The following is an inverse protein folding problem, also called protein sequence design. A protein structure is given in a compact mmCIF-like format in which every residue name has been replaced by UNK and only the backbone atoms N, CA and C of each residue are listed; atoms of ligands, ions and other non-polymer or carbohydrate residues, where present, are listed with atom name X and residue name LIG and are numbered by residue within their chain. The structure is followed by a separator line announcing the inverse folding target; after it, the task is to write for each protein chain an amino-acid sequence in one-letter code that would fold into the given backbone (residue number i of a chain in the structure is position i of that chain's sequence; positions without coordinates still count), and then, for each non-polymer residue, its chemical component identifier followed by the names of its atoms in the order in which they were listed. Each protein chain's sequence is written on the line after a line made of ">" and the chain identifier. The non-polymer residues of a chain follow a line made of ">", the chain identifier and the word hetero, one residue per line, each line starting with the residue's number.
data_IF_060338798323
#
_entry.id   IF_060338798323
#
_cell.length_a   1.000
_cell.length_b   1.000
_cell.length_c   1.000
_cell.angle_alpha   90.00
_cell.angle_beta   90.00
_cell.angle_gamma   90.00
#
_symmetry.space_group_name_H-M   'P 1'
#
loop_
_entity.id
_entity.type
_entity.pdbx_description
1 polymer ?
#
# COMPACT_ATOMS: atom_id res chain seq x y z
N UNK A 1 29.77 -55.66 -31.28
CA UNK A 1 29.02 -54.16 -30.97
C UNK A 1 30.35 -54.14 -29.72
N UNK A 2 31.32 -53.02 -29.10
CA UNK A 2 31.85 -53.17 -28.12
C UNK A 2 31.56 -52.63 -27.02
N UNK A 3 31.52 -53.67 -26.08
CA UNK A 3 30.50 -53.09 -24.46
C UNK A 3 30.85 -51.32 -24.13
N UNK A 4 32.14 -50.95 -24.41
CA UNK A 4 32.42 -49.28 -24.17
C UNK A 4 31.31 -48.41 -25.03
N UNK A 5 30.77 -48.72 -26.25
CA UNK A 5 29.84 -48.29 -27.03
C UNK A 5 28.25 -48.23 -26.34
N UNK A 6 28.25 -49.82 -25.35
CA UNK A 6 26.86 -49.42 -25.06
C UNK A 6 26.60 -48.95 -23.81
N UNK A 7 27.93 -48.50 -22.92
CA UNK A 7 27.85 -47.87 -21.95
C UNK A 7 27.42 -46.09 -22.14
N UNK A 8 28.63 -45.83 -23.34
CA UNK A 8 28.58 -44.57 -23.52
C UNK A 8 26.92 -44.32 -24.11
N UNK A 9 26.26 -44.81 -24.94
CA UNK A 9 25.15 -44.91 -25.12
C UNK A 9 23.68 -44.35 -24.18
N UNK A 10 24.02 -45.27 -23.50
CA UNK A 10 23.54 -45.34 -21.78
C UNK A 10 23.67 -43.64 -21.24
N UNK A 11 25.02 -43.48 -21.07
CA UNK A 11 25.12 -41.93 -20.69
C UNK A 11 24.61 -40.81 -21.36
N UNK A 12 24.49 -40.96 -22.66
CA UNK A 12 23.95 -39.95 -23.70
C UNK A 12 22.42 -40.28 -23.45
N UNK A 13 21.63 -41.19 -23.26
CA UNK A 13 20.15 -41.38 -22.83
C UNK A 13 19.93 -40.59 -21.61
N UNK A 14 20.97 -41.00 -20.82
CA UNK A 14 20.26 -40.20 -19.00
C UNK A 14 20.41 -39.11 -19.30
N UNK A 15 21.66 -38.67 -19.93
CA UNK A 15 22.15 -37.16 -20.40
C UNK A 15 20.83 -36.13 -20.83
N UNK A 16 20.48 -36.48 -22.20
CA UNK A 16 18.96 -36.16 -22.83
C UNK A 16 17.85 -35.92 -21.68
N UNK A 17 17.64 -37.64 -21.36
CA UNK A 17 16.46 -37.52 -20.23
C UNK A 17 16.64 -36.14 -19.02
N UNK A 18 17.53 -36.30 -18.87
CA UNK A 18 18.21 -35.03 -17.57
C UNK A 18 17.67 -33.48 -18.12
N UNK A 19 18.55 -33.44 -19.13
CA UNK A 19 18.09 -32.43 -19.83
C UNK A 19 16.77 -31.65 -20.09
N UNK A 20 16.08 -33.05 -21.04
CA UNK A 20 14.21 -32.78 -21.06
C UNK A 20 13.75 -31.94 -19.53
N UNK A 21 14.44 -33.37 -18.14
CA UNK A 21 13.77 -32.72 -17.16
C UNK A 21 13.79 -30.94 -16.46
N UNK A 22 15.27 -30.90 -16.95
CA UNK A 22 15.51 -29.82 -16.47
C UNK A 22 14.83 -28.87 -16.96
N UNK A 23 14.48 -28.53 -18.48
CA UNK A 23 13.73 -28.08 -19.32
C UNK A 23 12.43 -27.30 -18.78
N UNK A 24 11.96 -29.11 -18.19
CA UNK A 24 10.63 -28.89 -17.98
C UNK A 24 10.63 -28.03 -16.87
N UNK A 25 11.35 -28.07 -15.95
CA UNK A 25 11.55 -27.81 -14.53
C UNK A 25 11.22 -25.95 -14.34
N UNK A 26 12.43 -25.92 -15.42
CA UNK A 26 12.56 -24.03 -16.10
C UNK A 26 11.39 -23.71 -16.57
N UNK A 27 10.31 -24.89 -17.42
CA UNK A 27 9.01 -23.80 -18.15
C UNK A 27 8.35 -24.43 -16.95
N UNK A 28 8.01 -24.60 -15.94
CA UNK A 28 7.22 -24.78 -15.00
C UNK A 28 7.51 -23.51 -14.25
N UNK A 29 8.72 -23.20 -13.99
CA UNK A 29 9.16 -22.05 -12.72
C UNK A 29 8.52 -20.71 -14.04
N UNK A 30 9.36 -20.82 -14.70
CA UNK A 30 8.85 -19.31 -15.66
C UNK A 30 7.08 -19.11 -16.18
N UNK A 31 6.36 -20.01 -16.04
CA UNK A 31 5.37 -20.02 -16.87
C UNK A 31 4.09 -20.01 -14.96
N UNK A 32 4.55 -20.34 -13.77
CA UNK A 32 4.34 -19.74 -12.70
C UNK A 32 4.39 -18.44 -12.54
N UNK A 33 5.78 -18.15 -12.58
CA UNK A 33 6.34 -16.43 -12.65
C UNK A 33 5.06 -15.69 -13.81
N UNK A 34 4.84 -15.94 -14.79
CA UNK A 34 4.66 -15.14 -15.39
C UNK A 34 3.11 -15.14 -14.79
N UNK A 35 2.20 -16.34 -14.37
CA UNK A 35 0.93 -16.06 -14.30
C UNK A 35 0.92 -14.88 -12.91
N UNK A 36 1.65 -15.43 -12.22
CA UNK A 36 1.39 -14.25 -10.71
C UNK A 36 1.92 -12.96 -11.46
N UNK A 37 2.50 -12.60 -12.18
CA UNK A 37 2.68 -11.34 -12.63
C UNK A 37 1.41 -11.14 -13.44
N UNK A 38 1.12 -11.57 -14.47
CA UNK A 38 -0.47 -10.91 -14.94
C UNK A 38 -1.33 -11.20 -13.79
N UNK A 39 -1.70 -12.21 -12.92
CA UNK A 39 -2.73 -11.94 -11.93
C UNK A 39 -2.77 -10.44 -11.10
N UNK A 40 -1.30 -10.00 -11.13
CA UNK A 40 -0.87 -8.91 -10.33
C UNK A 40 -1.24 -7.72 -11.16
N UNK A 41 -1.12 -7.89 -12.43
CA UNK A 41 -1.30 -6.67 -13.28
C UNK A 41 -3.21 -6.50 -13.42
N UNK A 42 -3.69 -7.35 -13.94
CA UNK A 42 -5.16 -7.78 -13.70
C UNK A 42 -5.89 -6.96 -12.33
N UNK A 43 -4.89 -7.55 -11.07
CA UNK A 43 -6.01 -7.50 -9.52
C UNK A 43 -5.39 -5.36 -9.96
N UNK A 44 -4.20 -5.20 -10.45
CA UNK A 44 -3.89 -3.41 -10.44
C UNK A 44 -4.65 -2.84 -11.38
N UNK A 45 -4.74 -3.24 -12.47
CA UNK A 45 -5.31 -2.32 -13.85
C UNK A 45 -6.94 -2.46 -13.05
N UNK A 46 -7.68 -3.65 -12.68
CA UNK A 46 -8.75 -3.29 -12.00
C UNK A 46 -8.69 -2.56 -10.65
N UNK A 47 -8.04 -2.29 -10.29
CA UNK A 47 -7.92 -1.43 -9.21
C UNK A 47 -7.54 0.35 -9.58
N UNK A 48 -7.08 0.15 -10.74
CA UNK A 48 -6.46 1.47 -11.32
C UNK A 48 -8.16 1.97 -11.65
N UNK A 49 -8.82 1.34 -12.29
CA UNK A 49 -10.36 1.71 -12.40
C UNK A 49 -11.24 2.39 -11.39
N UNK A 50 -10.71 1.93 -9.89
CA UNK A 50 -11.67 2.46 -9.19
C UNK A 50 -11.10 4.22 -8.48
N UNK A 51 -9.35 3.89 -9.44
CA UNK A 51 -8.71 4.78 -9.01
C UNK A 51 -8.80 6.51 -9.93
N UNK A 52 -9.45 5.68 -11.23
CA UNK A 52 -9.57 6.47 -12.52
C UNK A 52 -10.38 8.17 -11.84
N UNK A 53 -11.41 7.68 -11.15
CA UNK A 53 -11.96 9.12 -10.98
C UNK A 53 -10.67 10.13 -9.59
N UNK A 54 -9.66 9.81 -9.35
CA UNK A 54 -8.67 10.45 -9.05
C UNK A 54 -8.32 11.17 -9.85
N UNK A 55 -8.16 11.41 -10.96
CA UNK A 55 -7.42 12.30 -11.92
C UNK A 55 -8.97 13.07 -12.71
N UNK A 56 -10.37 12.99 -12.14
CA UNK A 56 -11.37 13.71 -12.41
C UNK A 56 -11.01 14.86 -12.73
N UNK A 57 -11.45 15.73 -14.22
CA UNK A 57 -11.21 16.95 -13.86
C UNK A 57 -11.83 18.10 -12.91
N UNK A 58 -11.16 18.67 -12.83
CA UNK A 58 -11.76 19.46 -11.88
C UNK A 58 -13.08 20.12 -11.92
N UNK A 59 -14.00 20.03 -12.42
CA UNK A 59 -15.22 19.90 -12.80
C UNK A 59 -15.86 18.93 -11.94
N UNK A 60 -15.32 17.66 -12.03
CA UNK A 60 -16.23 16.54 -10.92
C UNK A 60 -15.70 16.24 -9.88
N UNK A 61 -15.04 16.82 -9.03
CA UNK A 61 -14.68 17.16 -7.85
C UNK A 61 -15.53 18.53 -7.45
N UNK A 62 -15.93 19.41 -8.20
CA UNK A 62 -16.27 20.40 -7.84
C UNK A 62 -17.77 20.04 -7.43
N UNK A 63 -18.58 18.65 -8.55
CA UNK A 63 -19.92 18.93 -8.61
C UNK A 63 -19.83 17.76 -7.22
N UNK A 64 -18.47 16.84 -7.08
CA UNK A 64 -18.72 16.35 -6.05
C UNK A 64 -18.64 16.73 -4.18
N UNK A 65 -17.94 18.11 -4.19
CA UNK A 65 -18.10 19.17 -2.70
C UNK A 65 -19.16 19.17 -2.90
N UNK A 66 -19.62 20.19 -3.87
CA UNK A 66 -21.23 20.45 -4.02
C UNK A 66 -22.57 19.36 -3.25
N UNK A 67 -22.29 18.11 -3.56
CA UNK A 67 -23.38 17.24 -3.15
C UNK A 67 -22.85 16.93 -1.92
N UNK A 68 -21.82 16.50 -1.37
CA UNK A 68 -21.06 16.17 -0.20
C UNK A 68 -21.65 17.78 1.13
N UNK A 69 -21.61 18.95 0.82
CA UNK A 69 -21.83 19.77 1.77
C UNK A 69 -22.82 19.93 1.53
N UNK A 70 -23.72 19.30 0.71
CA UNK A 70 -25.47 18.95 1.28
C UNK A 70 -26.47 17.85 2.20
N UNK A 71 -25.24 16.99 1.60
CA UNK A 71 -25.55 15.49 2.09
C UNK A 71 -24.61 15.09 3.53
N UNK A 72 -23.81 15.77 3.78
CA UNK A 72 -22.40 15.20 4.78
C UNK A 72 -21.37 14.40 4.12
N UNK A 73 -20.29 15.33 4.67
CA UNK A 73 -19.42 14.34 4.44
C UNK A 73 -18.84 12.60 4.76
N UNK A 74 -18.00 11.78 4.16
CA UNK A 74 -17.97 10.86 4.49
C UNK A 74 -16.88 11.02 5.97
N UNK A 75 -16.78 10.49 7.03
CA UNK A 75 -15.99 9.58 8.44
C UNK A 75 -14.96 10.22 8.35
N UNK A 76 -14.01 9.56 7.18
CA UNK A 76 -12.74 9.58 6.79
C UNK A 76 -11.92 10.98 6.43
N UNK A 77 -12.91 11.52 5.24
CA UNK A 77 -12.62 12.87 4.96
C UNK A 77 -12.58 13.89 5.55
N UNK A 78 -13.91 13.68 6.74
CA UNK A 78 -13.97 14.61 7.83
C UNK A 78 -13.09 14.58 8.62
N UNK A 79 -12.98 13.78 8.95
CA UNK A 79 -11.60 13.42 10.07
C UNK A 79 -10.18 14.52 9.57
N UNK A 80 -9.87 14.20 8.01
CA UNK A 80 -8.91 14.82 8.02
C UNK A 80 -9.20 16.49 7.62
N UNK A 81 -10.49 16.75 7.28
CA UNK A 81 -10.86 17.80 7.60
C UNK A 81 -10.60 18.77 8.61
N UNK A 82 -11.08 17.78 9.80
CA UNK A 82 -10.65 18.68 11.45
C UNK A 82 -9.51 18.06 11.84
N UNK A 83 -8.87 17.32 11.77
CA UNK A 83 -7.33 17.04 12.19
C UNK A 83 -6.39 17.71 11.67
N UNK A 84 -6.48 18.26 11.00
CA UNK A 84 -5.73 18.81 9.74
C UNK A 84 -5.58 20.02 9.10
N UNK A 85 -7.06 20.63 9.31
CA UNK A 85 -7.55 21.72 8.56
C UNK A 85 -7.96 21.51 7.26
N UNK A 86 -7.86 20.40 6.68
CA UNK A 86 -7.78 20.33 4.98
C UNK A 86 -9.04 20.78 4.39
N UNK A 87 -8.59 21.88 2.95
CA UNK A 87 -9.99 22.10 2.54
C UNK A 87 -10.71 20.75 2.21
N UNK A 88 -11.78 21.19 1.49
CA UNK A 88 -12.56 19.35 1.08
C UNK A 88 -12.02 19.00 0.36
N UNK A 89 -11.59 19.29 -1.18
CA UNK A 89 -10.95 19.20 -2.07
C UNK A 89 -9.49 18.21 -1.90
N UNK A 90 -8.91 18.72 -0.72
CA UNK A 90 -7.20 18.17 -0.64
C UNK A 90 -7.82 17.31 0.20
N UNK A 91 -8.66 17.23 1.17
CA UNK A 91 -9.47 15.54 2.15
C UNK A 91 -9.57 14.88 1.26
N UNK A 92 -9.79 15.38 0.39
CA UNK A 92 -10.73 14.07 -0.13
C UNK A 92 -9.49 13.33 -0.89
N UNK A 93 -8.43 14.59 -1.89
CA UNK A 93 -7.46 14.34 -2.53
C UNK A 93 -6.56 13.07 -1.47
N UNK A 94 -6.23 13.06 -0.09
CA UNK A 94 -5.61 13.26 0.75
C UNK A 94 -5.99 11.44 1.23
N UNK A 95 -7.46 11.45 1.18
CA UNK A 95 -7.64 10.17 1.87
C UNK A 95 -7.78 9.10 0.64
N UNK A 96 -8.14 9.80 -0.83
CA UNK A 96 -7.84 8.85 -1.61
C UNK A 96 -6.56 8.17 -2.06
N UNK A 97 -5.02 9.29 -1.56
CA UNK A 97 -3.86 8.84 -1.96
C UNK A 97 -3.47 7.89 -0.65
N UNK A 98 -4.27 7.84 0.27
CA UNK A 98 -3.91 7.03 1.41
C UNK A 98 -4.60 5.20 0.96
N UNK A 99 -6.16 5.61 0.24
CA UNK A 99 -6.96 4.33 0.15
C UNK A 99 -5.71 3.38 -0.84
N UNK A 100 -5.26 4.41 -1.91
CA UNK A 100 -4.16 3.83 -2.75
C UNK A 100 -3.22 2.90 -2.27
N UNK A 101 -2.52 3.60 -1.27
CA UNK A 101 -1.91 3.08 0.28
C UNK A 101 -1.83 1.90 0.23
N UNK A 102 -2.71 1.43 0.87
CA UNK A 102 -3.45 0.58 1.82
C UNK A 102 -4.07 -0.53 0.92
N UNK A 103 -4.75 -0.25 0.07
CA UNK A 103 -5.09 -1.31 -1.36
C UNK A 103 -3.49 -1.83 -1.84
N UNK A 104 -2.55 -1.32 -2.42
CA UNK A 104 -1.52 -1.46 -2.69
C UNK A 104 -0.60 -2.69 -1.87
N UNK A 105 -1.05 -2.47 -1.08
CA UNK A 105 -0.41 -3.56 0.41
C UNK A 105 -1.35 -4.90 1.36
N UNK A 106 -2.41 -4.32 1.06
CA UNK A 106 -3.16 -5.18 1.23
C UNK A 106 -3.24 -6.38 -0.54
N UNK A 107 -3.18 -5.85 -1.60
CA UNK A 107 -2.51 -6.21 -2.89
C UNK A 107 -1.31 -7.12 -2.64
N UNK A 108 -0.09 -6.60 -1.90
CA UNK A 108 0.60 -7.13 -1.86
C UNK A 108 0.57 -8.44 -0.89
N UNK A 109 -0.19 -8.22 0.34
CA UNK A 109 -0.20 -9.50 1.38
C UNK A 109 -1.08 -10.25 0.03
N UNK A 110 -2.14 -9.90 -0.26
CA UNK A 110 -2.87 -11.03 -1.04
C UNK A 110 -2.11 -12.02 -1.77
N UNK A 111 -1.31 -11.75 -2.73
CA UNK A 111 -0.09 -12.32 -3.12
C UNK A 111 1.06 -12.80 -2.80
N UNK A 112 2.00 -12.35 -2.11
CA UNK A 112 2.88 -12.59 -1.42
C UNK A 112 2.28 -13.17 0.41
N UNK A 113 1.67 -13.22 0.53
CA UNK A 113 1.62 -13.29 2.04
C UNK A 113 2.02 -12.46 2.90
N UNK A 114 2.37 -12.58 4.41
CA UNK A 114 2.91 -11.88 5.53
C UNK A 114 4.66 -11.95 5.38
N UNK A 115 4.99 -11.52 4.84
CA UNK A 115 6.79 -10.86 4.24
C UNK A 115 7.08 -10.17 5.57
N UNK A 116 8.43 -10.07 5.99
CA UNK A 116 8.92 -9.19 7.01
C UNK A 116 8.98 -7.80 6.11
N UNK A 117 9.25 -7.96 5.14
CA UNK A 117 9.24 -6.76 4.03
C UNK A 117 7.92 -5.71 4.05
N UNK A 118 6.54 -6.76 3.99
CA UNK A 118 5.43 -5.89 3.68
C UNK A 118 5.07 -5.20 5.19
N UNK A 119 5.75 -6.44 6.46
CA UNK A 119 5.24 -5.88 7.82
C UNK A 119 6.32 -4.96 8.13
N UNK A 120 7.20 -4.38 7.78
CA UNK A 120 8.35 -3.60 8.08
C UNK A 120 7.31 -2.28 6.85
N UNK A 121 6.85 -2.34 5.80
CA UNK A 121 6.30 -1.28 5.45
C UNK A 121 4.95 -1.02 6.36
N UNK A 122 3.94 -1.97 6.91
CA UNK A 122 3.15 -1.52 7.49
C UNK A 122 3.60 -0.98 8.70
N UNK A 123 4.27 -1.19 9.61
CA UNK A 123 4.42 -0.72 10.56
C UNK A 123 5.07 0.71 10.29
N UNK A 124 5.93 1.00 9.07
CA UNK A 124 6.13 2.86 9.24
C UNK A 124 5.11 3.46 8.73
N UNK A 125 3.53 2.88 7.45
CA UNK A 125 2.78 3.63 7.37
C UNK A 125 1.97 3.74 9.13
N UNK A 126 1.73 2.84 9.71
CA UNK A 126 1.53 2.92 11.13
C UNK A 126 2.11 4.05 12.29
N UNK A 127 3.41 3.86 11.65
CA UNK A 127 4.28 5.33 11.99
C UNK A 127 3.44 6.69 11.54
N UNK A 128 3.25 6.23 10.97
CA UNK A 128 2.46 8.22 10.66
C UNK A 128 1.38 8.40 10.84
N UNK A 129 0.76 9.38 11.51
CA UNK A 129 -0.43 9.87 12.18
C UNK A 129 -2.03 10.05 11.34
N UNK A 130 -1.74 10.20 10.33
CA UNK A 130 -2.31 10.06 9.05
C UNK A 130 -2.48 9.02 8.70
N UNK A 131 -2.06 8.21 8.50
CA UNK A 131 -1.91 6.83 7.74
C UNK A 131 -2.75 5.90 9.01
N UNK A 132 -2.13 6.47 10.54
CA UNK A 132 -2.94 5.77 11.84
C UNK A 132 -4.49 5.90 11.46
N UNK A 133 -4.83 7.62 11.26
CA UNK A 133 -6.16 7.89 11.40
C UNK A 133 -7.04 7.25 10.51
N UNK A 134 -6.47 7.11 9.44
CA UNK A 134 -6.74 6.59 7.75
C UNK A 134 -7.22 4.88 7.86
N UNK A 135 -6.24 4.35 8.68
CA UNK A 135 -6.35 2.91 9.13
C UNK A 135 -7.77 2.85 9.95
N UNK A 136 -7.64 3.67 11.43
CA UNK A 136 -8.37 3.86 12.30
C UNK A 136 -10.24 3.49 11.82
N UNK A 137 -10.09 4.15 11.05
CA UNK A 137 -11.65 4.91 10.21
C UNK A 137 -12.23 3.99 9.13
N UNK A 138 -11.01 3.17 8.21
CA UNK A 138 -11.89 2.22 7.50
C UNK A 138 -11.16 1.52 7.28
N UNK A 139 -10.20 0.85 8.24
CA UNK A 139 -9.92 -0.31 8.16
C UNK A 139 -11.05 -1.89 7.99
N UNK A 140 -12.15 -1.51 7.78
CA UNK A 140 -13.55 -2.76 7.64
C UNK A 140 -13.47 -3.04 6.13
N UNK A 141 -13.06 -1.66 5.19
CA UNK A 141 -13.38 -1.70 3.95
C UNK A 141 -11.97 -2.45 3.07
N UNK A 142 -10.89 -3.35 4.07
CA UNK A 142 -10.13 -4.56 4.03
C UNK A 142 -10.30 -6.13 3.77
N UNK A 143 -9.84 -6.84 3.18
CA UNK A 143 -9.54 -7.98 3.63
C UNK A 143 -9.70 -8.52 4.72
N UNK A 144 -10.21 -9.31 5.85
CA UNK A 144 -10.44 -9.83 7.15
C UNK A 144 -8.44 -10.37 7.15
N UNK A 145 -8.25 -11.25 6.24
CA UNK A 145 -6.73 -11.59 6.29
C UNK A 145 -6.01 -10.98 6.82
N UNK A 146 -6.05 -9.59 5.81
CA UNK A 146 -5.55 -8.24 5.53
C UNK A 146 -5.43 -7.62 7.07
N UNK A 147 -6.70 -6.94 7.44
CA UNK A 147 -7.28 -6.19 8.57
C UNK A 147 -6.13 -7.12 10.32
N UNK A 148 -6.18 -8.04 9.85
CA UNK A 148 -5.80 -9.09 11.12
C UNK A 148 -4.20 -9.14 11.21
N UNK A 149 -3.56 -8.81 9.79
CA UNK A 149 -2.51 -8.67 9.81
C UNK A 149 -1.87 -7.51 10.24
N UNK A 150 -2.67 -6.01 9.57
CA UNK A 150 -2.31 -5.22 10.00
C UNK A 150 -2.31 -4.71 11.70
N UNK A 151 -2.97 -5.19 12.02
CA UNK A 151 -3.25 -5.17 13.60
C UNK A 151 -2.70 -5.61 14.64
N UNK A 152 -2.01 -7.00 13.91
CA UNK A 152 -0.75 -7.96 14.90
C UNK A 152 0.64 -6.52 14.65
N UNK A 153 0.76 -5.76 13.06
CA UNK A 153 2.30 -4.45 13.43
C UNK A 153 1.98 -3.79 14.46
N UNK A 154 0.70 -3.41 14.07
CA UNK A 154 0.20 -2.31 15.09
C UNK A 154 0.48 -2.66 16.69
N UNK A 155 0.22 -3.19 16.73
CA UNK A 155 0.61 -4.35 18.27
C UNK A 155 2.18 -3.97 18.51
N UNK A 156 2.78 -4.42 17.28
CA UNK A 156 4.30 -4.84 17.50
C UNK A 156 5.12 -3.14 17.19
N UNK A 157 4.29 -2.09 17.08
CA UNK A 157 4.95 -1.14 16.52
C UNK A 157 5.58 -0.15 18.24
N UNK A 158 6.35 0.38 18.22
CA UNK A 158 6.93 0.91 19.26
C UNK A 158 5.82 2.04 19.66
N UNK A 159 5.36 2.43 21.01
CA UNK A 159 4.64 3.63 20.71
C UNK A 159 5.40 4.95 20.40
N UNK A 160 4.96 5.83 20.02
CA UNK A 160 5.70 7.05 19.54
C UNK A 160 5.92 7.84 20.87
N UNK A 161 7.13 8.08 21.01
CA UNK A 161 7.58 9.31 22.00
C UNK A 161 6.89 10.14 21.85
N UNK A 162 6.00 10.73 22.29
CA UNK A 162 5.27 11.93 21.90
C UNK A 162 6.50 12.98 21.75
N UNK A 163 6.39 13.42 20.32
CA UNK A 163 7.24 14.78 20.26
C UNK A 163 6.82 15.99 21.14
N UNK A 164 7.53 15.98 22.60
CA UNK A 164 7.35 17.12 23.58
C UNK A 164 7.11 18.62 22.36
N UNK A 165 5.76 19.15 22.87
CA UNK A 165 5.88 20.17 21.96
C UNK A 165 6.96 21.12 22.20
N UNK A 166 7.64 21.81 21.60
CA UNK A 166 9.24 22.48 21.26
C UNK A 166 8.49 23.94 21.86
N UNK A 167 9.45 23.95 23.30
CA UNK A 167 8.59 25.16 24.32
C UNK A 167 8.90 26.08 23.14
N UNK A 168 7.26 27.12 22.99
CA UNK A 168 7.50 28.27 22.40
C UNK A 168 8.08 29.50 22.64
N UNK A 169 9.18 29.33 21.95
CA UNK A 169 10.55 30.67 22.75
C UNK A 169 9.24 31.81 22.17
N UNK A 170 8.28 32.59 22.99
CA UNK A 170 7.80 33.70 22.93
C UNK A 170 8.67 34.90 22.92
N UNK A 171 9.49 35.09 21.86
CA UNK A 171 10.00 36.83 21.83
C UNK A 171 9.26 37.31 22.78
N UNK A 172 9.99 38.46 23.05
CA UNK A 172 9.11 39.43 24.37
C UNK A 172 8.78 40.08 23.55
N UNK A 173 7.63 41.51 23.91
CA UNK A 173 6.90 42.19 23.08
C UNK A 173 7.86 42.95 23.47
N UNK A 174 8.43 44.27 22.26
CA UNK A 174 9.47 45.18 22.51
C UNK A 174 8.16 45.84 22.30
N UNK A 175 8.01 46.83 23.70
CA UNK A 175 7.26 47.94 23.97
C UNK A 175 7.42 49.23 23.30
N UNK A 176 7.05 49.76 21.97
CA UNK A 176 7.72 51.14 21.56
C UNK A 176 6.72 51.71 22.29
N UNK A 177 7.68 52.79 23.09
CA UNK A 177 7.04 53.86 23.76
C UNK A 177 6.65 54.66 22.76
N UNK A 178 5.76 55.74 23.03
CA UNK A 178 5.57 56.71 22.17
C UNK A 178 5.87 57.78 23.23
N UNK A 179 6.49 58.44 22.93
CA UNK A 179 7.33 60.10 22.89
C UNK A 179 7.20 60.77 21.85
N UNK A 180 6.11 62.10 22.22
CA UNK A 180 6.15 63.43 21.58
C UNK A 180 6.84 63.53 20.39
#
# INVERSE_FOLDING_TARGET
>A
MSESRQKWLQYLEALVGLSVVFTLIVLIFEVRGNSLLIERQILTERNMGIVAPLLAPTELLSAYEKIKTKDGWEPDTRAFMDDYGLAPAEAVAWTRMLYGIWWQRELDYLTMGSSDELAKSVRGLLGDPDNALFWTINSSGFDPGFQAFVERQRELAPARKTLEPKPSTSAPAESVDSQN
#
